data_IF_913299688955
#
_entry.id   IF_913299688955
#
_cell.length_a   1.000
_cell.length_b   1.000
_cell.length_c   1.000
_cell.angle_alpha   90.00
_cell.angle_beta   90.00
_cell.angle_gamma   90.00
#
_symmetry.space_group_name_H-M   'P 1'
#
loop_
_entity.id
_entity.type
_entity.pdbx_description
1 polymer ?
#
# COMPACT_ATOMS: atom_id res chain seq x y z
N UNK A 1 4.74 8.89 -3.12
CA UNK A 1 3.97 7.93 -3.80
C UNK A 1 5.17 6.72 -3.93
N UNK A 2 4.91 5.65 -3.61
CA UNK A 2 6.04 4.98 -3.72
C UNK A 2 6.00 3.95 -4.92
N UNK A 3 6.77 3.42 -5.36
CA UNK A 3 7.56 3.04 -6.84
C UNK A 3 6.31 1.43 -7.25
N UNK A 4 6.06 0.93 -6.00
CA UNK A 4 4.74 -0.16 -6.06
C UNK A 4 3.47 0.86 -6.89
N UNK A 5 3.46 1.81 -5.84
CA UNK A 5 2.18 2.39 -6.59
C UNK A 5 1.64 3.04 -7.09
N UNK A 6 2.94 3.85 -8.05
CA UNK A 6 3.16 4.38 -9.29
C UNK A 6 3.15 3.31 -10.71
N UNK A 7 3.84 2.07 -10.65
CA UNK A 7 3.81 0.81 -11.17
C UNK A 7 2.36 0.31 -11.10
N UNK A 8 1.25 0.21 -10.29
CA UNK A 8 -0.07 -0.03 -10.28
C UNK A 8 -0.57 1.04 -11.03
N UNK A 9 -1.14 2.02 -10.87
CA UNK A 9 -1.59 3.28 -11.69
C UNK A 9 -1.14 3.21 -13.30
N UNK A 10 0.21 3.19 -13.55
CA UNK A 10 0.28 3.10 -14.89
C UNK A 10 0.00 1.67 -15.56
N UNK A 11 0.18 0.65 -14.72
CA UNK A 11 -0.49 -0.76 -15.43
C UNK A 11 -2.15 -0.74 -15.45
N UNK A 12 -2.63 0.02 -14.73
CA UNK A 12 -4.41 0.31 -15.10
C UNK A 12 -4.78 1.09 -15.68
N UNK A 13 -3.88 2.13 -16.53
CA UNK A 13 -3.76 3.72 -17.22
C UNK A 13 -4.59 4.81 -16.40
N UNK A 14 -4.27 4.05 -14.97
CA UNK A 14 -4.97 5.31 -14.38
C UNK A 14 -4.14 6.76 -14.37
N UNK A 15 -4.62 7.90 -14.62
CA UNK A 15 -3.69 9.34 -14.15
C UNK A 15 -3.55 10.03 -12.76
N UNK A 16 -3.07 10.40 -12.59
CA UNK A 16 -2.32 10.62 -11.11
C UNK A 16 -1.55 11.63 -11.29
N UNK A 17 -1.28 12.22 -9.68
CA UNK A 17 -0.27 13.48 -9.83
C UNK A 17 -0.04 12.98 -8.37
N UNK A 18 1.91 13.35 -8.17
CA UNK A 18 2.37 13.55 -6.49
C UNK A 18 3.44 14.54 -7.24
N UNK A 19 4.06 14.79 -5.66
CA UNK A 19 4.40 15.65 -5.30
C UNK A 19 6.11 15.28 -5.16
N UNK A 20 6.15 13.88 -4.41
CA UNK A 20 7.60 13.31 -4.27
C UNK A 20 7.37 11.51 -4.47
N UNK A 21 8.45 11.30 -5.27
CA UNK A 21 7.93 9.76 -4.75
C UNK A 21 9.36 9.36 -3.64
N UNK A 22 9.27 8.17 -3.43
CA UNK A 22 9.98 7.52 -2.95
C UNK A 22 9.97 5.57 -3.33
N UNK A 23 11.17 4.85 -2.77
CA UNK A 23 11.12 3.87 -3.12
C UNK A 23 9.59 2.77 -2.12
N UNK A 24 10.10 2.99 -1.28
CA UNK A 24 8.85 2.49 -0.70
C UNK A 24 7.62 3.64 0.58
N UNK A 25 6.87 3.05 0.82
CA UNK A 25 6.08 3.75 2.00
C UNK A 25 7.22 3.37 3.96
N UNK A 26 7.20 3.98 4.08
CA UNK A 26 7.58 3.71 5.53
C UNK A 26 6.80 3.82 6.61
N UNK A 27 7.03 2.76 7.58
CA UNK A 27 5.97 3.13 8.82
C UNK A 27 6.26 4.56 9.46
N UNK A 28 5.42 4.50 10.63
CA UNK A 28 5.39 5.51 11.72
C UNK A 28 6.53 5.64 12.07
N UNK A 29 7.52 4.65 12.65
CA UNK A 29 8.77 4.89 13.48
C UNK A 29 9.81 5.29 12.52
N UNK A 30 9.40 5.28 11.24
CA UNK A 30 10.99 5.01 10.07
C UNK A 30 11.80 3.95 10.17
N UNK A 31 11.23 2.74 10.43
CA UNK A 31 12.46 1.72 10.88
C UNK A 31 12.48 1.02 9.71
N UNK A 32 10.78 0.92 8.81
CA UNK A 32 10.94 0.18 8.44
C UNK A 32 9.57 -0.25 6.99
N UNK A 33 9.10 -0.87 6.39
CA UNK A 33 7.61 -1.20 5.41
C UNK A 33 6.58 -0.40 6.68
N UNK A 34 5.94 0.52 6.10
CA UNK A 34 4.40 0.89 6.36
C UNK A 34 3.76 -1.12 6.68
N UNK A 35 3.01 -1.09 7.48
CA UNK A 35 2.17 -2.32 7.76
C UNK A 35 1.42 -2.59 6.18
N UNK A 36 1.12 -1.64 5.95
CA UNK A 36 -0.19 -1.69 4.27
C UNK A 36 1.04 -2.07 3.62
N UNK A 37 1.52 -1.00 2.98
CA UNK A 37 2.26 -1.61 2.00
C UNK A 37 3.23 -2.84 1.86
N UNK A 38 3.89 -3.33 2.83
CA UNK A 38 4.54 -4.66 3.21
C UNK A 38 3.07 -5.00 2.29
N UNK A 39 1.40 -5.41 2.98
CA UNK A 39 0.60 -6.01 2.58
C UNK A 39 -0.38 -6.22 1.45
N UNK A 40 0.43 -5.14 0.75
CA UNK A 40 0.21 -4.74 -1.00
C UNK A 40 1.31 -5.66 -1.51
N UNK A 41 2.52 -5.94 -0.90
CA UNK A 41 3.12 -6.62 -1.93
C UNK A 41 2.97 -7.89 -2.21
N UNK A 42 2.16 -8.61 -1.73
CA UNK A 42 1.82 -9.60 -1.85
C UNK A 42 0.43 -10.01 -2.17
N UNK A 43 0.03 -8.80 -3.13
CA UNK A 43 -1.85 -8.74 -3.59
C UNK A 43 -0.96 -8.43 -5.61
N UNK A 44 -1.90 -9.13 -6.10
CA UNK A 44 -1.51 -8.14 -7.37
C UNK A 44 -2.87 -7.89 -7.56
N UNK A 45 -4.12 -8.06 -6.78
CA UNK A 45 -5.47 -8.20 -7.11
C UNK A 45 -6.51 -6.49 -6.19
N UNK A 46 -6.43 -6.09 -6.94
CA UNK A 46 -6.93 -4.45 -5.76
C UNK A 46 -8.24 -5.15 -4.63
N UNK A 47 -8.93 -5.85 -5.61
CA UNK A 47 -10.31 -6.47 -4.50
C UNK A 47 -9.79 -7.49 -3.18
N UNK A 48 -8.48 -8.31 -3.83
CA UNK A 48 -7.99 -9.03 -2.75
C UNK A 48 -7.20 -8.00 -1.26
N UNK A 49 -6.50 -7.10 -1.92
CA UNK A 49 -6.15 -6.17 -1.23
C UNK A 49 -6.89 -5.41 0.00
N UNK A 50 -8.34 -4.96 -0.34
CA UNK A 50 -9.37 -4.09 0.44
C UNK A 50 -9.75 -5.45 1.42
N UNK A 51 -10.06 -6.49 1.20
CA UNK A 51 -10.39 -7.52 1.92
C UNK A 51 -9.24 -7.89 2.87
N UNK A 52 -8.31 -8.17 2.41
CA UNK A 52 -6.85 -8.27 3.41
C UNK A 52 -7.31 -7.20 4.57
N UNK A 53 -6.78 -5.79 3.82
CA UNK A 53 -7.16 -4.71 4.57
C UNK A 53 -8.17 -4.47 5.81
N UNK A 54 -9.28 -5.24 5.29
CA UNK A 54 -10.74 -5.20 6.43
C UNK A 54 -10.22 -6.19 7.49
N UNK A 55 -9.64 -7.15 7.28
CA UNK A 55 -8.88 -7.94 8.50
C UNK A 55 -7.94 -7.43 9.19
N UNK A 56 -6.67 -6.80 8.62
CA UNK A 56 -5.88 -5.84 9.31
C UNK A 56 -6.76 -5.29 9.90
N UNK A 57 -7.44 -4.13 9.49
CA UNK A 57 -8.38 -3.12 10.56
C UNK A 57 -9.05 -3.41 11.83
N UNK A 58 -9.79 -4.88 11.62
CA UNK A 58 -10.41 -5.42 12.77
C UNK A 58 -9.52 -6.07 13.53
N UNK A 59 -8.36 -6.89 12.90
CA UNK A 59 -7.36 -7.37 14.29
C UNK A 59 -6.90 -5.86 14.78
N UNK A 60 -6.69 -5.06 14.47
CA UNK A 60 -5.86 -3.80 15.59
C UNK A 60 -7.18 -2.90 16.06
N UNK A 61 -8.43 -3.17 15.64
CA UNK A 61 -9.58 -2.22 16.72
C UNK A 61 -9.93 -3.26 17.70
N UNK A 62 -9.69 -4.09 17.57
CA UNK A 62 -9.75 -4.76 19.18
C UNK A 62 -9.30 -5.13 20.12
N UNK A 63 -7.99 -3.76 20.36
CA UNK A 63 -7.00 -3.94 21.31
C UNK A 63 -7.10 -2.38 21.95
#
# INVERSE_FOLDING_TARGET
MSQAGIDMLEKNNIKYEFKESCEYIKNREGTGYCPIEKLSMDVEEPRELLEKLKIFFASIARK
#
